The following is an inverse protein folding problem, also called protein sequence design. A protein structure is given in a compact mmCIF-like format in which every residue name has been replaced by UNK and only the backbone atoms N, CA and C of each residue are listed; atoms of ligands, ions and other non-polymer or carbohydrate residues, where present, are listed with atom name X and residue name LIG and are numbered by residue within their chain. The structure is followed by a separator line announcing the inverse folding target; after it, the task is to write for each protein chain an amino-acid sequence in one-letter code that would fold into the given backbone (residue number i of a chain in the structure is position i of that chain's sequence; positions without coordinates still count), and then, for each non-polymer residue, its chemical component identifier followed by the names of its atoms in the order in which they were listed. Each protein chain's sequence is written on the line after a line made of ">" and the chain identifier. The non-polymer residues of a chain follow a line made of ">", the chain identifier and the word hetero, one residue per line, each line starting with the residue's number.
data_IF_935720923057
#
_entry.id   IF_935720923057
#
_cell.length_a   1.000
_cell.length_b   1.000
_cell.length_c   1.000
_cell.angle_alpha   90.00
_cell.angle_beta   90.00
_cell.angle_gamma   90.00
#
_symmetry.space_group_name_H-M   'P 1'
#
loop_
_entity.id
_entity.type
_entity.pdbx_description
1 polymer ?
#
# COMPACT_ATOMS: atom_id res chain seq x y z
N UNK A 1 8.75 -15.39 27.12
CA UNK A 1 8.63 -14.70 25.97
C UNK A 1 7.54 -15.28 24.78
N UNK A 2 6.24 -15.16 24.11
CA UNK A 2 5.71 -16.26 23.27
C UNK A 2 5.72 -15.14 21.81
N UNK A 3 5.98 -16.13 21.51
CA UNK A 3 6.24 -15.85 19.42
C UNK A 3 4.74 -15.44 18.89
N UNK A 4 4.30 -14.20 18.09
CA UNK A 4 3.33 -14.10 17.89
C UNK A 4 3.62 -13.89 16.15
N UNK A 5 2.59 -14.69 15.56
CA UNK A 5 2.67 -14.68 13.85
C UNK A 5 1.71 -13.69 13.32
N UNK A 6 1.49 -12.74 12.34
CA UNK A 6 0.73 -12.03 12.09
C UNK A 6 1.40 -11.67 10.50
N UNK A 7 0.42 -11.30 9.66
CA UNK A 7 0.47 -10.44 8.19
C UNK A 7 0.26 -9.26 8.20
N UNK A 8 1.50 -8.41 7.92
CA UNK A 8 1.46 -6.72 8.53
C UNK A 8 1.43 -6.29 9.67
N UNK A 9 2.15 -6.84 10.47
CA UNK A 9 2.95 -6.84 12.31
C UNK A 9 2.98 -5.40 12.39
N UNK A 10 3.03 -4.53 11.54
CA UNK A 10 3.47 -2.92 11.59
C UNK A 10 1.85 -2.33 11.81
N UNK A 11 0.91 -2.93 11.74
CA UNK A 11 -0.54 -2.79 11.77
C UNK A 11 -1.09 -2.74 12.90
N UNK A 12 -0.31 -3.79 13.56
CA UNK A 12 -0.86 -3.97 14.96
C UNK A 12 -0.39 -3.47 15.75
N UNK A 13 0.85 -3.38 15.33
CA UNK A 13 2.14 -2.59 16.58
C UNK A 13 1.50 -1.25 16.81
N UNK A 14 1.17 -0.65 15.64
CA UNK A 14 0.49 1.17 15.65
C UNK A 14 -0.99 0.85 16.82
N UNK A 15 -1.61 0.14 16.84
CA UNK A 15 -3.21 -0.34 17.27
C UNK A 15 -2.75 -0.35 18.62
N UNK A 16 -1.71 -1.39 19.37
CA UNK A 16 -1.13 -1.73 20.00
C UNK A 16 -0.24 -1.03 21.18
N UNK A 17 0.02 -0.14 20.48
CA UNK A 17 1.04 1.24 20.64
C UNK A 17 0.03 2.25 21.31
N UNK A 18 -1.31 2.21 20.91
CA UNK A 18 -1.88 3.62 21.23
C UNK A 18 -2.50 2.95 23.13
N UNK A 19 -2.67 1.64 23.35
CA UNK A 19 -2.68 1.21 24.86
C UNK A 19 -1.21 1.08 25.68
N UNK A 20 -0.24 1.46 24.82
CA UNK A 20 1.06 1.58 26.09
C UNK A 20 1.65 0.14 25.89
N UNK A 21 1.36 -0.95 24.84
CA UNK A 21 1.86 -2.27 24.35
C UNK A 21 2.63 -2.30 23.35
N UNK A 22 3.67 -2.73 24.27
CA UNK A 22 4.85 -3.25 22.81
C UNK A 22 5.17 -4.52 22.02
N UNK A 23 4.88 -4.99 20.95
CA UNK A 23 4.47 -6.27 20.64
C UNK A 23 5.89 -6.28 19.98
N UNK A 24 6.49 -7.57 20.94
CA UNK A 24 7.51 -8.53 20.79
C UNK A 24 7.62 -9.95 21.51
N UNK A 25 8.30 -10.62 21.10
CA UNK A 25 8.67 -10.80 19.62
C UNK A 25 7.69 -11.27 19.04
N UNK A 26 7.82 -11.14 17.99
CA UNK A 26 6.71 -11.82 16.30
C UNK A 26 7.48 -12.56 15.26
N UNK A 27 6.75 -12.76 14.44
CA UNK A 27 7.14 -13.22 12.71
C UNK A 27 5.77 -12.33 12.06
N UNK A 28 6.31 -12.17 11.16
CA UNK A 28 5.50 -11.89 9.95
C UNK A 28 5.40 -12.27 8.83
N UNK A 29 4.33 -13.09 8.19
CA UNK A 29 4.18 -13.97 7.09
C UNK A 29 4.22 -12.65 5.67
N UNK A 30 3.95 -12.14 5.53
CA UNK A 30 4.20 -10.52 4.65
C UNK A 30 5.38 -10.65 4.16
N UNK A 31 5.97 -10.52 5.27
CA UNK A 31 7.88 -10.05 5.15
C UNK A 31 9.08 -11.27 4.54
N UNK A 32 8.43 -12.37 5.70
CA UNK A 32 8.62 -14.24 5.52
C UNK A 32 8.59 -13.90 3.81
N UNK A 33 7.49 -13.89 3.07
CA UNK A 33 7.41 -14.38 1.46
C UNK A 33 8.04 -12.74 0.84
N UNK A 34 8.00 -11.69 1.63
CA UNK A 34 9.05 -10.74 1.06
C UNK A 34 10.24 -11.25 0.41
N UNK A 35 11.10 -11.96 1.66
CA UNK A 35 12.22 -12.23 1.42
C UNK A 35 12.53 -13.74 0.75
N UNK A 36 11.23 -14.19 0.74
CA UNK A 36 11.78 -15.52 -0.35
C UNK A 36 11.34 -14.82 -2.08
N UNK A 37 10.30 -14.69 -2.12
CA UNK A 37 9.97 -14.18 -3.06
C UNK A 37 9.33 -13.07 -3.95
N UNK A 38 10.09 -11.82 -3.47
CA UNK A 38 10.05 -10.97 -3.88
C UNK A 38 10.06 -10.58 -5.17
N UNK A 39 9.25 -9.87 -6.07
CA UNK A 39 8.80 -9.94 -7.30
C UNK A 39 8.16 -10.88 -8.34
N UNK A 40 7.83 -12.24 -7.42
CA UNK A 40 7.09 -13.20 -8.28
C UNK A 40 5.90 -12.96 -8.10
N UNK A 41 5.30 -11.70 -7.09
CA UNK A 41 4.09 -11.41 -7.32
C UNK A 41 3.72 -10.77 -6.08
N UNK A 42 2.23 -10.48 -5.40
CA UNK A 42 2.09 -9.33 -4.36
C UNK A 42 1.65 -10.58 -2.99
N UNK A 43 1.65 -10.00 -2.39
CA UNK A 43 2.09 -10.57 -1.26
C UNK A 43 1.61 -10.09 0.31
N UNK A 44 0.02 -10.12 -0.63
CA UNK A 44 -1.10 -9.68 0.46
C UNK A 44 -1.50 -11.13 1.05
N UNK A 45 -2.76 -11.28 2.03
CA UNK A 45 -3.02 -12.19 2.74
C UNK A 45 -3.63 -13.32 1.94
N UNK A 46 -4.31 -12.56 0.91
CA UNK A 46 -5.73 -12.97 0.06
C UNK A 46 -4.93 -13.75 -1.23
N UNK A 47 -3.95 -13.56 -1.75
CA UNK A 47 -3.05 -13.63 -2.52
C UNK A 47 -2.38 -15.26 -2.51
N UNK A 48 -1.06 -14.57 -1.10
CA UNK A 48 -0.58 -15.78 -0.42
C UNK A 48 -0.97 -17.11 -0.37
N UNK A 49 -2.89 -16.47 0.27
CA UNK A 49 -3.83 -17.82 0.65
C UNK A 49 -4.11 -18.41 -0.59
N UNK A 50 -4.33 -18.28 -1.90
CA UNK A 50 -4.30 -18.55 -2.90
C UNK A 50 -3.16 -19.38 -3.42
N UNK A 51 -2.32 -18.22 -3.59
CA UNK A 51 -0.86 -19.67 -4.44
C UNK A 51 -0.23 -20.56 -3.61
N UNK A 52 -0.39 -20.35 -1.86
CA UNK A 52 0.27 -21.50 -0.89
C UNK A 52 -1.24 -22.46 -0.45
N UNK A 53 -2.37 -22.01 -0.28
CA UNK A 53 -3.07 -22.83 0.44
C UNK A 53 -4.17 -23.44 -0.56
N UNK A 54 -4.50 -22.96 -1.99
CA UNK A 54 -5.16 -23.03 -2.75
C UNK A 54 -6.70 -22.52 -1.82
N UNK A 55 -6.97 -21.56 -1.23
CA UNK A 55 -7.50 -21.05 -0.18
C UNK A 55 -8.19 -19.37 -1.16
N UNK A 56 -9.60 -19.40 -1.06
CA UNK A 56 -9.93 -18.09 -1.73
C UNK A 56 -10.27 -17.59 0.21
N UNK A 57 -9.73 -16.20 0.19
CA UNK A 57 -10.22 -15.82 1.86
C UNK A 57 -11.85 -14.63 1.84
N UNK A 58 -11.71 -14.84 3.09
CA UNK A 58 -13.34 -13.81 3.37
C UNK A 58 -12.53 -12.14 2.81
N UNK A 59 -13.18 -11.70 2.23
CA UNK A 59 -13.01 -10.15 1.77
C UNK A 59 -13.53 -9.29 2.93
N UNK A 60 -12.60 -8.48 3.14
CA UNK A 60 -13.61 -7.08 3.99
C UNK A 60 -14.04 -6.53 3.19
N UNK A 61 -14.63 -6.22 2.33
CA UNK A 61 -15.67 -5.94 1.32
C UNK A 61 -16.94 -7.06 1.98
N UNK A 62 -16.63 -8.11 1.52
CA UNK A 62 -18.09 -8.78 1.66
C UNK A 62 -18.78 -9.15 3.29
N UNK A 63 -18.10 -8.29 4.44
CA UNK A 63 -18.08 -8.10 5.70
C UNK A 63 -18.55 -6.80 6.35
N UNK A 64 -17.73 -5.79 5.86
CA UNK A 64 -18.12 -4.45 6.15
C UNK A 64 -18.78 -3.71 4.14
N UNK A 65 -18.49 -4.30 3.20
CA UNK A 65 -19.85 -3.59 2.09
C UNK A 65 -18.47 -2.71 1.52
N UNK A 66 -18.82 -1.41 0.14
CA UNK A 66 -17.78 -1.04 0.04
C UNK A 66 -18.03 0.43 -0.58
N UNK A 67 -17.19 1.02 -1.15
CA UNK A 67 -17.53 2.18 -1.60
C UNK A 67 -17.62 3.02 -0.94
N UNK A 68 -18.85 4.54 -0.68
CA UNK A 68 -19.30 5.94 0.25
C UNK A 68 -20.20 4.57 1.53
N UNK A 69 -20.52 3.64 1.38
CA UNK A 69 -21.29 2.79 2.34
C UNK A 69 -20.98 1.68 3.31
N UNK A 70 -19.39 1.81 2.49
CA UNK A 70 -18.23 0.74 3.57
C UNK A 70 -18.97 1.60 5.18
N UNK A 71 -18.82 0.19 5.81
CA UNK A 71 -18.73 -0.09 7.26
C UNK A 71 -17.80 0.35 7.85
N UNK A 72 -17.54 0.95 9.02
CA UNK A 72 -16.43 0.16 9.73
C UNK A 72 -16.58 -1.10 10.67
N UNK A 73 -15.31 -1.42 11.42
CA UNK A 73 -15.61 -2.48 12.10
C UNK A 73 -16.22 -2.72 12.87
N UNK A 74 -16.34 -1.80 13.51
CA UNK A 74 -17.16 -1.71 14.63
C UNK A 74 -18.75 -1.82 14.48
N UNK A 75 -19.15 -1.97 13.41
CA UNK A 75 -21.09 -1.91 13.16
C UNK A 75 -21.01 -3.02 12.48
N UNK A 76 -20.21 -3.82 12.34
CA UNK A 76 -20.22 -5.44 11.33
C UNK A 76 -20.99 -6.18 12.73
N UNK A 77 -21.73 -7.35 12.01
CA UNK A 77 -22.22 -8.13 13.14
C UNK A 77 -21.25 -9.45 13.74
N UNK A 78 -21.25 -9.24 15.02
CA UNK A 78 -20.29 -10.25 15.94
C UNK A 78 -19.80 -11.79 14.81
N UNK A 79 -20.92 -12.27 14.17
CA UNK A 79 -20.92 -13.45 13.53
C UNK A 79 -20.19 -13.40 12.25
N UNK A 80 -19.95 -12.05 11.61
CA UNK A 80 -19.71 -12.21 10.36
C UNK A 80 -18.08 -11.47 11.10
N UNK A 81 -17.81 -10.60 11.33
CA UNK A 81 -16.62 -10.08 12.04
C UNK A 81 -15.82 -11.50 12.42
N UNK A 82 -16.13 -12.18 13.40
CA UNK A 82 -15.54 -13.36 13.88
C UNK A 82 -15.37 -14.46 13.02
N UNK A 83 -15.85 -14.82 11.91
CA UNK A 83 -15.55 -15.84 10.69
C UNK A 83 -14.12 -14.90 10.27
N UNK A 84 -14.68 -13.71 9.64
CA UNK A 84 -13.37 -12.87 9.27
C UNK A 84 -11.85 -12.82 9.96
N UNK A 85 -12.27 -12.58 11.24
CA UNK A 85 -10.94 -12.19 11.89
C UNK A 85 -10.31 -13.39 12.45
N UNK A 86 -11.47 -14.93 12.48
CA UNK A 86 -10.89 -15.71 12.58
C UNK A 86 -10.01 -16.34 11.44
N UNK A 87 -10.49 -16.50 10.41
CA UNK A 87 -9.85 -16.68 9.19
C UNK A 87 -8.33 -16.16 8.92
N UNK A 88 -8.75 -14.77 8.67
CA UNK A 88 -7.15 -14.06 8.87
C UNK A 88 -6.02 -15.00 10.04
N UNK A 89 -6.31 -14.85 11.17
CA UNK A 89 -5.49 -15.62 11.90
C UNK A 89 -5.11 -17.02 11.70
N UNK A 90 -5.97 -17.81 11.10
CA UNK A 90 -5.80 -19.03 10.75
C UNK A 90 -4.91 -19.40 9.23
N UNK A 91 -5.11 -18.71 8.37
CA UNK A 91 -5.06 -18.47 7.67
C UNK A 91 -2.75 -17.85 7.55
N UNK A 92 -3.16 -17.15 8.66
CA UNK A 92 -1.49 -16.61 8.62
C UNK A 92 -0.78 -17.68 9.30
N UNK A 93 -1.49 -17.91 10.19
CA UNK A 93 -0.72 -19.47 11.20
C UNK A 93 0.05 -20.73 9.67
N UNK A 94 -1.46 -21.30 8.65
CA UNK A 94 -1.00 -21.82 8.13
C UNK A 94 0.11 -21.78 6.69
N UNK A 95 0.01 -20.52 6.46
CA UNK A 95 1.40 -19.58 5.76
C UNK A 95 2.28 -19.84 6.81
N UNK A 96 2.49 -19.43 7.77
CA UNK A 96 3.72 -19.37 7.97
C UNK A 96 4.27 -20.83 8.29
N UNK A 97 3.24 -21.92 8.95
CA UNK A 97 4.05 -23.03 8.77
C UNK A 97 4.51 -23.66 7.40
N UNK A 98 4.18 -23.15 6.14
CA UNK A 98 4.97 -23.69 4.69
C UNK A 98 5.55 -22.62 4.61
N UNK A 99 5.70 -21.45 5.13
CA UNK A 99 6.65 -20.61 4.43
C UNK A 99 7.96 -20.21 5.17
N UNK A 100 8.05 -20.45 6.40
CA UNK A 100 8.91 -20.13 7.99
C UNK A 100 10.01 -21.54 7.29
N UNK A 101 10.04 -22.68 6.93
CA UNK A 101 10.91 -23.67 6.74
C UNK A 101 11.38 -23.01 5.64
N UNK A 102 10.97 -23.23 4.68
CA UNK A 102 11.72 -22.28 3.49
C UNK A 102 12.55 -21.18 3.34
N UNK A 103 13.00 -20.35 4.45
CA UNK A 103 13.48 -19.56 4.71
C UNK A 103 15.04 -19.87 4.80
N UNK A 104 15.25 -21.18 5.49
CA UNK A 104 16.51 -21.88 6.05
C UNK A 104 17.01 -22.66 4.38
N UNK A 105 15.67 -23.47 3.51
CA UNK A 105 15.68 -23.71 2.52
C UNK A 105 16.27 -23.13 1.38
N UNK A 106 15.78 -21.73 0.83
CA UNK A 106 16.34 -20.89 0.27
C UNK A 106 17.06 -19.64 0.34
N UNK A 107 18.46 -19.63 1.57
CA UNK A 107 19.38 -18.84 2.53
C UNK A 107 18.69 -17.59 2.86
N UNK A 108 17.24 -17.49 3.05
CA UNK A 108 17.25 -16.27 3.72
C UNK A 108 16.84 -16.18 4.56
N UNK A 109 16.90 -16.86 5.33
CA UNK A 109 17.06 -16.28 7.16
C UNK A 109 18.25 -15.14 7.52
N UNK A 110 18.91 -14.94 6.86
CA UNK A 110 19.37 -13.66 7.69
C UNK A 110 18.92 -12.59 7.19
N UNK A 111 18.89 -12.63 5.56
CA UNK A 111 17.83 -11.22 5.36
C UNK A 111 16.75 -10.79 5.97
N UNK A 112 15.32 -12.15 6.16
CA UNK A 112 14.54 -12.07 7.04
C UNK A 112 14.75 -11.47 8.41
N UNK A 113 15.55 -12.36 9.37
CA UNK A 113 15.77 -12.01 10.63
C UNK A 113 16.45 -10.90 11.28
N UNK A 114 17.70 -10.36 10.40
CA UNK A 114 18.56 -9.85 10.65
C UNK A 114 18.31 -7.91 10.05
N UNK A 115 17.29 -7.84 8.68
CA UNK A 115 17.45 -6.94 8.02
C UNK A 115 15.76 -6.53 8.12
N UNK A 116 14.75 -7.25 7.67
CA UNK A 116 13.21 -7.04 7.40
C UNK A 116 12.07 -7.12 8.84
N UNK A 117 12.94 -8.21 9.61
CA UNK A 117 12.13 -7.96 10.71
C UNK A 117 12.15 -7.03 12.28
N UNK A 118 14.03 -6.58 11.78
CA UNK A 118 13.98 -5.83 13.00
C UNK A 118 13.50 -4.28 12.66
N UNK A 119 13.30 -4.29 11.35
CA UNK A 119 12.77 -2.63 10.51
C UNK A 119 11.54 -2.45 10.95
N UNK A 120 10.72 -3.30 11.04
CA UNK A 120 9.11 -3.08 11.82
C UNK A 120 9.30 -2.02 12.64
N UNK A 121 9.87 -2.31 14.27
CA UNK A 121 9.22 -1.29 15.07
C UNK A 121 9.76 0.20 14.40
N UNK A 122 10.97 0.22 13.70
CA UNK A 122 11.19 1.59 13.22
C UNK A 122 10.39 2.21 12.21
N UNK A 123 10.02 1.56 11.14
CA UNK A 123 9.07 2.12 10.06
C UNK A 123 7.77 2.38 10.98
N UNK A 124 7.52 1.17 11.49
CA UNK A 124 6.13 2.09 12.45
C UNK A 124 6.42 3.22 13.39
N UNK A 125 7.61 3.63 13.89
CA UNK A 125 7.95 4.24 14.68
C UNK A 125 8.34 5.75 13.66
N UNK A 126 8.71 5.60 12.82
CA UNK A 126 8.80 6.68 11.88
C UNK A 126 7.62 7.63 11.54
N UNK A 127 6.52 6.12 10.76
CA UNK A 127 4.89 6.60 10.59
C UNK A 127 3.73 6.80 11.98
N UNK A 128 4.77 6.80 12.64
CA UNK A 128 4.25 7.33 14.24
C UNK A 128 4.36 9.18 14.29
N UNK A 129 5.95 9.17 13.91
CA UNK A 129 6.00 10.56 14.07
C UNK A 129 5.93 11.71 12.98
N UNK A 130 5.59 11.05 11.92
CA UNK A 130 5.06 11.46 10.44
C UNK A 130 5.94 12.52 10.19
N UNK A 131 5.93 13.84 9.54
CA UNK A 131 6.37 14.78 8.98
C UNK A 131 5.53 16.27 9.27
N UNK A 132 6.32 16.79 9.18
CA UNK A 132 5.64 18.33 9.78
C UNK A 132 5.66 19.12 8.07
N UNK A 133 4.33 19.38 7.24
CA UNK A 133 3.61 19.91 6.61
C UNK A 133 3.65 21.31 6.82
N UNK A 134 3.74 22.19 6.33
CA UNK A 134 2.94 23.85 6.70
C UNK A 134 2.33 23.84 4.96
N UNK A 135 0.90 24.41 5.25
CA UNK A 135 0.15 24.25 4.15
C UNK A 135 0.21 25.20 3.62
N UNK A 136 0.73 26.96 3.93
CA UNK A 136 0.78 28.05 3.44
C UNK A 136 1.40 27.85 2.54
N UNK A 137 3.00 27.19 2.49
CA UNK A 137 3.74 27.29 1.50
C UNK A 137 3.43 26.41 0.37
N UNK A 138 2.96 25.12 0.82
CA UNK A 138 2.08 24.40 -0.02
C UNK A 138 0.64 24.88 -1.18
N UNK A 139 0.28 26.07 -0.43
CA UNK A 139 -0.75 26.79 -1.40
C UNK A 139 -0.06 28.11 -1.78
N UNK A 140 0.74 28.56 -1.71
CA UNK A 140 1.58 29.68 -2.58
C UNK A 140 2.44 28.76 -3.93
N UNK A 141 2.94 27.75 -3.61
CA UNK A 141 3.34 26.79 -4.86
C UNK A 141 2.22 26.34 -5.54
N UNK A 142 0.89 26.07 -5.19
CA UNK A 142 -0.15 25.74 -5.95
C UNK A 142 -0.50 26.71 -6.85
N UNK A 143 -0.41 28.18 -6.27
CA UNK A 143 -0.76 29.65 -6.91
C UNK A 143 0.50 29.81 -8.02
N UNK A 144 1.79 30.03 -7.91
CA UNK A 144 2.74 29.86 -8.52
C UNK A 144 2.56 28.82 -9.73
N UNK A 145 2.40 27.56 -9.40
CA UNK A 145 2.21 26.69 -10.55
C UNK A 145 0.95 26.87 -11.32
N UNK A 146 -0.24 27.59 -10.92
CA UNK A 146 -1.33 27.61 -11.73
C UNK A 146 -0.55 29.01 -12.79
N UNK A 147 -0.44 30.00 -12.26
CA UNK A 147 0.06 30.99 -12.60
C UNK A 147 0.65 30.96 -13.80
N UNK A 148 2.38 30.29 -13.85
CA UNK A 148 3.26 29.52 -14.68
C UNK A 148 2.10 28.92 -15.68
N UNK A 149 1.99 27.85 -15.62
CA UNK A 149 0.64 26.87 -16.37
C UNK A 149 0.18 27.96 -17.30
N UNK A 150 -0.65 28.81 -16.88
CA UNK A 150 -1.63 29.78 -17.35
C UNK A 150 -0.49 30.43 -18.47
N UNK A 151 0.45 31.45 -18.15
CA UNK A 151 1.72 31.30 -18.73
C UNK A 151 1.79 30.65 -20.01
N UNK A 152 2.38 30.13 -20.11
CA UNK A 152 2.95 28.52 -20.81
C UNK A 152 1.80 28.20 -21.71
N UNK A 153 0.66 28.56 -21.50
CA UNK A 153 -0.66 27.78 -21.99
C UNK A 153 -1.32 28.91 -23.15
N UNK A 154 -0.91 29.82 -22.67
CA UNK A 154 -0.70 31.48 -23.64
C UNK A 154 0.19 31.23 -24.51
N UNK A 155 1.77 31.37 -24.17
CA UNK A 155 2.53 31.09 -24.82
C UNK A 155 2.42 30.31 -26.36
N UNK A 156 1.61 28.44 -25.39
CA UNK A 156 1.45 27.66 -26.48
C UNK A 156 0.88 27.86 -27.58
N UNK A 157 -0.49 28.90 -27.34
CA UNK A 157 -1.47 29.12 -27.99
C UNK A 157 -0.96 29.93 -29.30
N UNK A 158 0.13 31.50 -28.43
CA UNK A 158 0.36 32.52 -29.44
C UNK A 158 1.58 31.43 -30.41
N UNK A 159 2.18 30.28 -30.20
CA UNK A 159 3.10 29.76 -31.45
C UNK A 159 2.01 29.06 -31.85
N UNK A 160 0.93 28.53 -31.69
CA UNK A 160 0.16 27.24 -32.93
C UNK A 160 -0.73 28.38 -33.75
N UNK A 161 -0.99 29.60 -33.19
CA UNK A 161 -1.57 30.85 -34.04
C UNK A 161 -3.17 30.25 -33.69
N UNK A 162 -3.79 29.69 -32.86
CA UNK A 162 -4.78 29.19 -32.44
C UNK A 162 -5.19 28.97 -31.09
N UNK A 163 -6.22 28.93 -30.55
CA UNK A 163 -6.89 28.23 -29.15
C UNK A 163 -7.17 26.88 -28.89
N UNK A 164 -6.26 25.88 -28.48
CA UNK A 164 -6.72 24.56 -28.12
C UNK A 164 -6.52 24.52 -27.00
N UNK A 165 -7.33 23.19 -26.74
CA UNK A 165 -7.19 22.12 -24.95
C UNK A 165 -5.79 21.64 -25.30
N UNK A 166 -4.80 22.39 -24.37
CA UNK A 166 -3.27 21.49 -24.25
C UNK A 166 -3.58 20.19 -23.48
N UNK A 167 -4.93 19.85 -22.49
CA UNK A 167 -5.36 18.65 -21.83
C UNK A 167 -5.83 17.73 -23.16
N UNK A 168 -5.51 17.96 -24.34
CA UNK A 168 -6.55 17.31 -25.37
C UNK A 168 -5.41 16.55 -26.38
N UNK A 169 -4.89 15.13 -26.14
CA UNK A 169 -3.72 14.42 -27.05
C UNK A 169 -3.96 14.70 -28.70
N UNK A 170 -5.56 14.67 -28.61
CA UNK A 170 -5.98 14.76 -30.12
C UNK A 170 -5.56 16.24 -30.83
N UNK A 171 -6.29 17.53 -29.97
CA UNK A 171 -5.72 18.74 -30.55
C UNK A 171 -4.60 19.11 -30.41
N UNK A 172 -3.40 18.80 -29.84
CA UNK A 172 -1.87 18.75 -29.78
C UNK A 172 -1.54 18.25 -30.87
N UNK A 173 -1.96 16.70 -31.01
CA UNK A 173 -1.73 15.90 -32.61
C UNK A 173 -1.75 16.81 -33.77
N UNK A 174 -2.89 16.98 -33.91
CA UNK A 174 -3.78 18.25 -35.10
C UNK A 174 -2.72 19.75 -35.18
N UNK A 175 -2.23 20.19 -34.00
CA UNK A 175 -1.23 21.24 -34.15
C UNK A 175 -0.27 21.07 -34.52
N UNK A 176 0.61 19.82 -33.68
CA UNK A 176 2.66 19.67 -34.16
C UNK A 176 2.54 19.42 -35.05
N UNK A 177 1.58 18.22 -35.60
CA UNK A 177 1.72 17.40 -37.31
C UNK A 177 1.24 17.61 -38.14
N UNK A 178 0.00 18.17 -37.51
CA UNK A 178 -1.10 18.56 -38.80
C UNK A 178 -0.47 19.94 -39.51
N UNK A 179 -0.61 21.13 -38.42
CA UNK A 179 0.05 22.29 -38.54
C UNK A 179 1.11 22.68 -38.89
N UNK A 180 2.11 22.39 -37.55
CA UNK A 180 3.67 23.02 -37.73
C UNK A 180 4.08 22.10 -38.59
N UNK A 181 3.80 20.62 -38.94
CA UNK A 181 4.58 19.91 -39.65
C UNK A 181 5.65 18.97 -39.10
N UNK A 182 6.23 19.25 -37.78
CA UNK A 182 7.07 18.63 -37.21
C UNK A 182 6.80 17.18 -37.28
N UNK A 183 7.96 16.55 -36.88
CA UNK A 183 7.84 14.80 -37.76
C UNK A 183 7.74 14.47 -36.25
#
# INVERSE_FOLDING_TARGET
>A
SVLKVSQNIKYDAHIFYRYGVRLAPFDDTMLISYALDCGKGGHGMDELSKRWLDHDTVKFSDVAGSGKNQKTFDEVDIKSATKYAAEDADITLRLYEVLKPRLAEDCMTSVYETLERPLVPVIAAMEREGVKVDPAVLAKLSADFAQRMAASEAEAMELAGEHFNIGSPKQISDILFGKLGLP
#
